data_IF_301347146014
#
_entry.id   IF_301347146014
#
_cell.length_a   1.000
_cell.length_b   1.000
_cell.length_c   1.000
_cell.angle_alpha   90.00
_cell.angle_beta   90.00
_cell.angle_gamma   90.00
#
_symmetry.space_group_name_H-M   'P 1'
#
loop_
_entity.id
_entity.type
_entity.pdbx_description
1 polymer ?
#
# COMPACT_ATOMS: atom_id res chain seq x y z
N UNK A 1 56.92 -59.96 -38.72
CA UNK A 1 57.08 -58.69 -38.87
C UNK A 1 55.31 -58.69 -38.69
N UNK A 2 55.30 -58.37 -37.68
CA UNK A 2 53.13 -57.94 -37.29
C UNK A 2 53.39 -56.57 -36.75
N UNK A 3 52.71 -55.90 -37.62
CA UNK A 3 52.59 -54.49 -37.25
C UNK A 3 50.89 -54.73 -36.44
N UNK A 4 50.99 -54.18 -34.77
CA UNK A 4 50.02 -54.36 -34.39
C UNK A 4 49.66 -52.74 -34.55
N UNK A 5 47.72 -52.84 -35.12
CA UNK A 5 47.11 -51.57 -34.58
C UNK A 5 46.61 -51.34 -33.35
N UNK A 6 46.65 -50.30 -32.78
CA UNK A 6 46.37 -50.13 -31.23
C UNK A 6 44.96 -48.86 -31.81
N UNK A 7 43.69 -49.20 -31.77
CA UNK A 7 42.25 -48.61 -31.81
C UNK A 7 41.99 -47.93 -30.37
N UNK A 8 41.98 -46.64 -30.79
CA UNK A 8 41.63 -45.46 -29.30
C UNK A 8 40.47 -45.39 -29.57
N UNK A 9 39.51 -46.33 -28.74
CA UNK A 9 37.87 -45.97 -28.22
C UNK A 9 38.04 -44.50 -27.10
N UNK A 10 37.12 -43.39 -28.13
CA UNK A 10 37.01 -42.37 -27.61
C UNK A 10 35.57 -42.22 -27.09
N UNK A 11 35.29 -42.48 -25.88
CA UNK A 11 34.13 -41.81 -25.20
C UNK A 11 33.78 -40.77 -25.23
N UNK A 12 32.28 -40.32 -25.63
CA UNK A 12 32.24 -38.86 -25.47
C UNK A 12 30.78 -39.00 -24.55
N UNK A 13 31.48 -38.34 -23.25
CA UNK A 13 30.35 -38.28 -22.38
C UNK A 13 29.20 -37.32 -22.95
N UNK A 14 28.27 -37.26 -23.04
CA UNK A 14 27.13 -36.36 -23.22
C UNK A 14 26.45 -35.83 -21.90
N UNK A 15 26.76 -34.55 -21.66
CA UNK A 15 26.49 -33.92 -20.84
C UNK A 15 24.91 -33.57 -21.04
N UNK A 16 23.86 -34.08 -20.09
CA UNK A 16 22.68 -34.27 -20.50
C UNK A 16 22.41 -32.48 -19.11
N UNK A 17 22.39 -31.16 -20.16
CA UNK A 17 21.93 -30.24 -19.03
C UNK A 17 20.58 -30.30 -18.89
N UNK A 18 20.15 -30.78 -17.99
CA UNK A 18 18.96 -31.08 -17.28
C UNK A 18 18.09 -29.37 -17.57
N UNK A 19 17.39 -28.85 -18.12
CA UNK A 19 16.32 -28.09 -18.51
C UNK A 19 15.21 -27.96 -17.62
N UNK A 20 15.45 -27.65 -15.73
CA UNK A 20 14.09 -27.24 -15.20
C UNK A 20 12.96 -27.19 -16.01
N UNK A 21 11.88 -26.96 -15.85
CA UNK A 21 11.07 -26.37 -16.25
C UNK A 21 10.85 -24.94 -16.54
N UNK A 22 11.10 -24.60 -16.79
CA UNK A 22 11.03 -22.97 -17.17
C UNK A 22 9.23 -22.58 -16.77
N UNK A 23 9.29 -22.08 -15.60
CA UNK A 23 7.35 -22.16 -15.09
C UNK A 23 7.31 -21.01 -16.33
N UNK A 24 6.47 -21.20 -17.58
CA UNK A 24 5.73 -19.86 -18.27
C UNK A 24 5.35 -19.12 -17.57
N UNK A 25 5.75 -17.16 -17.53
CA UNK A 25 4.89 -16.77 -16.57
C UNK A 25 3.42 -16.37 -17.71
N UNK A 26 2.05 -17.13 -17.04
CA UNK A 26 0.79 -17.47 -17.41
C UNK A 26 0.66 -15.46 -18.10
N UNK A 27 0.62 -15.17 -19.12
CA UNK A 27 0.22 -13.91 -19.57
C UNK A 27 -0.68 -13.32 -18.87
N UNK A 28 -0.62 -11.43 -18.92
CA UNK A 28 -1.66 -11.24 -17.76
C UNK A 28 -2.77 -11.13 -17.68
N UNK A 29 -3.80 -11.11 -17.06
CA UNK A 29 -5.21 -11.34 -17.00
C UNK A 29 -5.61 -9.56 -17.80
N UNK A 30 -6.62 -9.19 -19.03
CA UNK A 30 -6.58 -7.95 -19.62
C UNK A 30 -7.73 -7.92 -19.95
N UNK A 31 -8.66 -6.76 -19.92
CA UNK A 31 -9.90 -5.71 -20.24
C UNK A 31 -10.89 -6.44 -19.20
N UNK A 32 -12.10 -7.40 -19.29
CA UNK A 32 -13.03 -8.07 -18.72
C UNK A 32 -12.23 -9.15 -17.64
N UNK A 33 -11.29 -10.07 -18.36
CA UNK A 33 -11.04 -10.84 -17.24
C UNK A 33 -9.94 -10.22 -16.24
N UNK A 34 -9.74 -9.05 -16.17
CA UNK A 34 -8.80 -8.47 -15.09
C UNK A 34 -9.91 -8.11 -14.01
N UNK A 35 -11.28 -7.89 -14.09
CA UNK A 35 -11.82 -7.48 -13.30
C UNK A 35 -12.53 -8.84 -12.31
N UNK A 36 -11.96 -9.92 -12.38
CA UNK A 36 -12.36 -10.97 -11.77
C UNK A 36 -12.83 -11.33 -10.36
N UNK A 37 -12.68 -12.49 -9.55
CA UNK A 37 -13.25 -12.28 -7.81
C UNK A 37 -12.55 -13.02 -7.38
N UNK A 38 -12.04 -13.17 -6.26
CA UNK A 38 -11.31 -14.17 -5.45
C UNK A 38 -10.48 -15.23 -5.39
N UNK A 39 -12.00 -16.25 -6.35
CA UNK A 39 -11.84 -17.21 -6.86
C UNK A 39 -11.07 -17.52 -8.16
N UNK A 40 -10.74 -16.61 -8.50
CA UNK A 40 -9.92 -16.05 -9.84
C UNK A 40 -7.80 -16.17 -8.78
N UNK A 41 -8.78 -15.54 -7.73
CA UNK A 41 -6.81 -15.42 -7.31
C UNK A 41 -6.10 -16.88 -7.24
N UNK A 42 -4.70 -16.40 -7.50
CA UNK A 42 -3.67 -17.20 -7.53
C UNK A 42 -2.28 -16.55 -7.44
N UNK A 43 -1.51 -17.38 -6.79
CA UNK A 43 0.27 -16.91 -6.51
C UNK A 43 0.70 -16.88 -8.05
N UNK A 44 1.29 -15.29 -8.39
CA UNK A 44 1.76 -15.35 -9.53
C UNK A 44 0.76 -15.11 -10.69
N UNK A 45 -0.52 -14.85 -10.85
CA UNK A 45 -1.57 -14.35 -11.52
C UNK A 45 -0.90 -12.96 -11.69
N UNK A 46 -0.74 -12.80 -12.79
CA UNK A 46 -0.60 -11.27 -13.24
C UNK A 46 -2.66 -10.52 -13.55
N UNK A 47 -2.45 -8.89 -13.50
CA UNK A 47 -3.73 -8.23 -14.23
C UNK A 47 -3.02 -6.79 -14.74
N UNK A 48 -3.90 -6.70 -15.79
CA UNK A 48 -3.52 -5.06 -16.38
C UNK A 48 -4.68 -4.54 -16.59
N UNK A 49 -5.31 -3.35 -15.64
CA UNK A 49 -6.60 -2.98 -16.04
C UNK A 49 -6.12 -1.37 -16.58
N UNK A 50 -6.97 -1.05 -17.77
CA UNK A 50 -6.41 0.00 -18.18
C UNK A 50 -7.37 1.38 -18.35
N UNK A 51 -7.02 2.11 -18.39
CA UNK A 51 -8.43 3.22 -18.53
C UNK A 51 -9.45 3.39 -19.75
N UNK A 52 -9.25 2.70 -20.59
CA UNK A 52 -10.31 2.19 -21.86
C UNK A 52 -11.35 0.90 -20.97
N UNK A 53 -10.41 0.01 -20.30
CA UNK A 53 -11.56 -0.90 -19.55
C UNK A 53 -12.27 -1.32 -18.80
N UNK A 54 -12.73 0.62 -18.42
CA UNK A 54 -13.50 0.62 -17.26
C UNK A 54 -14.73 0.55 -17.98
N UNK A 55 -15.66 -0.21 -16.91
CA UNK A 55 -17.33 -0.16 -17.38
C UNK A 55 -18.12 1.09 -16.94
N UNK A 56 -18.93 1.44 -17.59
CA UNK A 56 -19.77 2.71 -17.62
C UNK A 56 -20.57 2.93 -15.86
N UNK A 57 -20.29 4.10 -15.55
CA UNK A 57 -20.92 3.93 -13.48
C UNK A 57 -22.55 3.19 -13.99
N UNK A 58 -22.68 2.71 -12.84
CA UNK A 58 -23.83 1.59 -12.67
C UNK A 58 -24.37 0.94 -13.34
N UNK A 59 -23.57 0.14 -13.95
CA UNK A 59 -23.45 -1.13 -14.67
C UNK A 59 -24.13 -2.56 -13.98
N UNK A 60 -23.62 -2.25 -12.60
CA UNK A 60 -23.89 -3.33 -11.61
C UNK A 60 -24.74 -2.60 -10.46
N UNK A 61 -25.44 -2.80 -10.10
CA UNK A 61 -25.35 -2.63 -8.50
C UNK A 61 -24.60 -2.20 -7.34
N UNK A 62 -24.81 -1.29 -6.62
CA UNK A 62 -24.00 -0.79 -5.49
C UNK A 62 -24.81 -1.60 -4.23
N UNK A 63 -23.82 -2.15 -3.74
CA UNK A 63 -24.17 -2.89 -2.65
C UNK A 63 -23.55 -2.97 -1.80
N UNK A 64 -23.83 -3.43 -0.39
CA UNK A 64 -23.09 -3.54 0.91
C UNK A 64 -23.13 -4.87 1.73
N UNK A 65 -21.90 -5.32 1.37
CA UNK A 65 -21.38 -6.82 1.65
C UNK A 65 -20.13 -7.22 2.32
N UNK A 66 -20.48 -6.63 3.68
CA UNK A 66 -19.54 -6.63 4.56
C UNK A 66 -18.91 -8.18 4.92
N UNK A 67 -17.41 -8.31 5.28
CA UNK A 67 -17.36 -9.41 6.04
C UNK A 67 -17.49 -9.93 6.94
N UNK A 68 -18.38 -11.11 7.45
CA UNK A 68 -18.13 -11.90 8.75
C UNK A 68 -16.54 -12.48 8.66
N UNK A 69 -15.99 -11.72 9.84
CA UNK A 69 -14.64 -12.02 10.20
C UNK A 69 -15.03 -13.44 11.38
N UNK A 70 -13.83 -14.31 10.65
CA UNK A 70 -14.08 -15.41 11.72
C UNK A 70 -12.37 -15.92 12.37
N UNK A 71 -12.43 -16.75 13.12
CA UNK A 71 -10.95 -16.87 13.79
C UNK A 71 -10.54 -17.71 12.46
N UNK A 72 -9.13 -17.64 12.81
CA UNK A 72 -8.67 -18.56 11.71
C UNK A 72 -7.56 -19.94 12.14
N UNK A 73 -8.54 -20.83 11.34
CA UNK A 73 -8.36 -22.29 12.00
C UNK A 73 -6.87 -22.68 11.83
N UNK A 74 -6.80 -23.47 12.95
CA UNK A 74 -5.41 -23.92 13.29
C UNK A 74 -4.44 -24.09 12.15
N UNK A 75 -4.79 -24.81 10.77
CA UNK A 75 -4.19 -25.18 9.79
C UNK A 75 -4.18 -24.16 8.46
N UNK A 76 -5.16 -22.77 8.64
CA UNK A 76 -5.34 -22.25 7.51
C UNK A 76 -3.57 -21.10 7.62
N UNK A 77 -3.02 -21.27 6.34
CA UNK A 77 -2.13 -19.99 6.03
C UNK A 77 -1.96 -19.85 4.51
N UNK A 78 -1.60 -18.53 4.79
CA UNK A 78 -1.73 -17.80 3.30
C UNK A 78 -0.55 -18.28 2.44
N UNK A 79 -0.81 -18.11 1.16
CA UNK A 79 -0.31 -19.28 0.04
C UNK A 79 0.48 -17.59 -0.77
N UNK A 80 1.85 -18.35 -0.96
CA UNK A 80 2.61 -17.19 -1.59
C UNK A 80 3.34 -18.59 -2.55
N UNK A 81 3.67 -17.62 -4.06
CA UNK A 81 4.14 -18.74 -5.10
C UNK A 81 5.22 -19.42 -4.63
N UNK A 82 5.50 -20.42 -5.82
CA UNK A 82 6.48 -21.62 -5.27
C UNK A 82 7.51 -20.85 -5.09
N UNK A 83 8.50 -21.45 -4.39
CA UNK A 83 9.78 -21.37 -4.01
C UNK A 83 9.42 -20.51 -2.65
N UNK A 84 8.43 -20.14 -2.27
CA UNK A 84 8.53 -19.07 -0.73
C UNK A 84 7.80 -20.00 0.14
N UNK A 85 8.38 -19.39 1.44
CA UNK A 85 7.71 -20.17 2.04
C UNK A 85 6.89 -19.17 3.09
N UNK A 86 5.66 -19.40 3.83
CA UNK A 86 5.01 -18.32 4.62
C UNK A 86 5.03 -18.99 6.18
N UNK A 87 5.47 -18.07 7.10
CA UNK A 87 5.45 -18.21 8.59
C UNK A 87 4.47 -17.11 9.70
N UNK A 88 3.98 -17.77 10.85
CA UNK A 88 3.59 -17.09 11.47
C UNK A 88 4.19 -16.47 12.40
N UNK A 89 4.88 -15.17 12.15
CA UNK A 89 5.83 -14.44 12.45
C UNK A 89 5.24 -13.93 14.33
N UNK A 90 3.90 -13.23 14.22
CA UNK A 90 3.74 -12.91 15.66
C UNK A 90 2.09 -13.32 15.91
N UNK A 91 1.77 -12.99 17.11
CA UNK A 91 -0.03 -13.56 17.12
C UNK A 91 -0.15 -12.72 18.35
N UNK A 92 -1.51 -12.23 18.81
CA UNK A 92 -2.40 -11.70 19.93
C UNK A 92 -1.89 -10.38 19.87
N UNK A 93 -1.47 -9.98 18.67
CA UNK A 93 -1.25 -8.30 18.82
C UNK A 93 -3.23 -7.91 18.15
N UNK A 94 -2.97 -6.33 18.99
CA UNK A 94 -4.30 -5.43 18.96
C UNK A 94 -4.58 -4.77 17.73
N UNK A 95 -4.73 -5.37 16.26
CA UNK A 95 -5.24 -4.93 15.13
C UNK A 95 -3.82 -4.35 14.59
N UNK A 96 -3.04 -5.08 14.39
CA UNK A 96 -2.03 -4.18 13.95
C UNK A 96 -2.28 -4.10 12.49
N UNK A 97 -1.73 -2.93 12.20
CA UNK A 97 -1.46 -1.77 10.89
C UNK A 97 -0.49 -1.83 10.31
N UNK A 98 0.01 -0.39 10.10
CA UNK A 98 1.43 -0.29 9.78
C UNK A 98 2.75 -1.03 10.24
N UNK A 99 3.41 -1.62 9.59
CA UNK A 99 4.75 -1.87 9.87
C UNK A 99 5.55 -1.42 9.63
N UNK A 100 7.10 -1.12 10.05
CA UNK A 100 8.15 -0.20 9.58
C UNK A 100 9.03 -1.11 10.37
N UNK A 101 10.37 -0.67 9.53
CA UNK A 101 11.73 -1.69 10.17
C UNK A 101 12.33 -0.51 10.18
N UNK A 102 13.10 -0.48 11.40
CA UNK A 102 14.31 0.61 12.16
C UNK A 102 15.60 -0.35 11.13
N UNK A 103 16.42 0.51 10.81
CA UNK A 103 18.24 0.42 10.67
C UNK A 103 18.45 -0.95 11.42
N UNK A 104 18.38 -0.63 12.89
CA UNK A 104 18.50 -1.82 13.23
C UNK A 104 17.99 -3.43 13.28
N UNK A 105 16.84 -2.98 12.72
CA UNK A 105 16.03 -4.53 12.00
C UNK A 105 15.19 -4.72 13.35
N UNK A 106 15.05 -3.71 14.61
CA UNK A 106 13.33 -3.66 15.16
C UNK A 106 11.80 -3.09 14.35
N UNK A 107 11.27 -3.69 14.50
CA UNK A 107 9.93 -3.70 13.71
C UNK A 107 9.07 -3.34 14.34
N UNK A 108 8.82 -1.55 14.17
CA UNK A 108 7.60 -1.07 14.74
C UNK A 108 6.67 -1.23 14.09
N UNK A 109 5.22 -1.84 14.86
CA UNK A 109 4.14 -2.18 14.57
C UNK A 109 2.89 -1.05 14.88
N UNK A 110 2.14 -0.30 14.39
CA UNK A 110 0.86 0.81 14.84
C UNK A 110 -0.02 -0.44 15.18
N UNK A 111 -0.38 -0.09 16.50
CA UNK A 111 -2.07 -1.05 16.61
C UNK A 111 -3.03 -0.22 16.95
N UNK A 112 -3.35 0.39 16.22
CA UNK A 112 -4.57 2.01 15.79
C UNK A 112 -5.54 2.08 16.66
N UNK A 113 -6.24 0.63 17.02
CA UNK A 113 -7.56 0.67 17.78
C UNK A 113 -6.82 0.75 18.77
N UNK A 114 -5.54 0.20 19.48
CA UNK A 114 -5.19 0.23 20.99
C UNK A 114 -4.37 1.25 21.21
N UNK A 115 -4.51 2.44 20.44
CA UNK A 115 -3.95 3.48 20.59
C UNK A 115 -2.68 3.36 20.63
N UNK A 116 -1.74 2.49 20.36
CA UNK A 116 -0.27 2.23 20.76
C UNK A 116 0.60 2.18 19.52
N UNK A 117 2.04 2.11 19.70
CA UNK A 117 2.96 1.47 18.80
C UNK A 117 3.65 0.76 19.67
N UNK A 118 3.76 -0.37 18.85
CA UNK A 118 4.55 -1.77 19.54
C UNK A 118 5.79 -2.05 18.37
N UNK A 119 7.06 -2.61 19.32
CA UNK A 119 8.02 -2.44 19.06
C UNK A 119 8.03 -4.07 18.95
N UNK A 120 8.89 -4.85 18.06
CA UNK A 120 8.92 -6.65 18.19
C UNK A 120 10.87 -6.20 17.89
N UNK A 121 11.45 -7.03 18.17
CA UNK A 121 12.65 -7.42 17.97
C UNK A 121 13.30 -8.92 17.50
N UNK A 122 13.74 -8.92 16.91
CA UNK A 122 13.97 -10.33 16.07
C UNK A 122 15.40 -10.68 15.56
N UNK A 123 15.89 -11.80 15.79
CA UNK A 123 17.24 -11.79 14.91
C UNK A 123 17.02 -11.97 13.81
N UNK A 124 17.92 -12.03 12.75
CA UNK A 124 18.38 -12.75 10.77
C UNK A 124 17.43 -13.46 11.30
N UNK A 125 16.94 -14.20 10.26
CA UNK A 125 16.58 -15.24 10.19
C UNK A 125 15.57 -15.92 10.97
N UNK A 126 15.31 -15.31 11.97
CA UNK A 126 14.29 -15.76 13.27
C UNK A 126 13.06 -15.64 12.58
N UNK A 127 12.13 -16.88 12.84
CA UNK A 127 10.49 -17.22 12.28
C UNK A 127 9.59 -16.23 13.60
N UNK A 128 10.15 -16.19 14.84
CA UNK A 128 9.84 -15.18 16.01
C UNK A 128 10.29 -14.41 16.49
N UNK A 129 9.47 -13.23 16.70
CA UNK A 129 10.27 -11.95 17.59
C UNK A 129 11.05 -12.65 19.12
N UNK A 130 12.12 -12.18 19.48
CA UNK A 130 12.77 -12.78 20.78
C UNK A 130 12.42 -11.42 21.65
N UNK A 131 11.73 -10.05 21.29
CA UNK A 131 11.30 -8.94 22.06
C UNK A 131 10.10 -8.68 21.80
N UNK A 132 9.01 -7.86 22.55
CA UNK A 132 8.19 -7.42 22.46
C UNK A 132 7.48 -6.87 23.48
N UNK A 133 7.65 -5.44 22.87
CA UNK A 133 7.08 -4.22 23.94
C UNK A 133 6.53 -3.09 23.39
N UNK A 134 5.57 -2.25 24.26
CA UNK A 134 4.98 -1.14 23.92
C UNK A 134 6.21 0.19 24.21
N UNK A 135 6.15 0.46 22.85
CA UNK A 135 6.73 1.66 22.48
C UNK A 135 6.24 2.86 22.88
N UNK A 136 5.48 3.64 22.59
CA UNK A 136 4.55 4.67 22.87
C UNK A 136 3.10 3.86 23.20
N UNK A 137 2.05 5.00 24.19
CA UNK A 137 0.47 4.53 24.24
C UNK A 137 -0.31 5.98 24.17
N UNK A 138 -1.22 5.84 24.61
CA UNK A 138 -2.01 7.23 24.97
C UNK A 138 -2.45 7.94 23.40
N UNK A 139 -2.20 7.42 21.82
CA UNK A 139 -1.94 7.88 20.76
C UNK A 139 -3.47 8.18 20.49
N UNK A 140 -3.73 9.12 19.43
CA UNK A 140 -4.53 9.39 18.75
C UNK A 140 -5.03 8.04 17.54
N UNK A 141 -5.11 6.82 17.79
CA UNK A 141 -5.20 6.03 16.12
C UNK A 141 -4.13 6.12 15.17
N UNK A 142 -2.95 6.35 15.90
CA UNK A 142 -1.73 6.41 15.09
C UNK A 142 -1.68 5.19 13.96
N UNK A 143 -0.92 5.76 13.01
CA UNK A 143 -0.90 4.73 11.86
C UNK A 143 0.47 4.80 11.31
N UNK A 144 0.85 5.89 10.60
CA UNK A 144 2.25 6.53 10.17
C UNK A 144 3.36 6.13 10.77
N UNK A 145 4.03 5.81 10.86
CA UNK A 145 5.93 5.56 11.22
C UNK A 145 6.66 5.65 10.45
N UNK A 146 7.79 7.09 10.84
CA UNK A 146 9.14 6.71 10.07
C UNK A 146 10.11 7.93 11.06
N UNK A 147 11.07 7.08 10.20
CA UNK A 147 12.34 7.35 10.84
C UNK A 147 13.03 8.69 10.68
N UNK A 148 14.09 9.23 11.50
CA UNK A 148 14.51 10.85 11.06
C UNK A 148 15.71 10.87 11.85
N UNK A 149 17.01 11.64 11.02
CA UNK A 149 17.26 11.69 10.20
C UNK A 149 16.50 10.24 8.79
N UNK A 150 16.79 10.17 7.59
CA UNK A 150 16.44 9.22 6.98
C UNK A 150 17.82 8.59 6.72
N UNK A 151 18.41 7.08 6.81
CA UNK A 151 19.29 6.52 7.24
C UNK A 151 19.69 5.41 8.07
N UNK A 152 21.02 5.03 8.53
CA UNK A 152 21.02 4.07 9.44
C UNK A 152 21.08 4.60 11.40
N UNK A 153 21.36 5.90 10.74
CA UNK A 153 21.35 6.07 12.44
C UNK A 153 20.57 7.51 12.89
N UNK A 154 19.23 7.00 12.97
CA UNK A 154 17.93 7.79 13.16
C UNK A 154 17.99 8.52 14.41
N UNK A 155 17.38 9.38 14.83
CA UNK A 155 17.56 10.14 16.51
C UNK A 155 16.10 10.06 16.62
N UNK A 156 15.07 10.04 15.63
CA UNK A 156 13.95 10.47 16.13
C UNK A 156 12.89 9.19 15.55
N UNK A 157 11.65 8.47 16.10
CA UNK A 157 10.81 8.45 15.62
C UNK A 157 9.33 8.95 15.66
N UNK A 158 9.15 9.53 13.67
CA UNK A 158 7.73 10.09 14.05
C UNK A 158 6.62 9.16 13.91
N UNK A 159 5.53 9.45 14.74
CA UNK A 159 4.22 8.82 14.22
C UNK A 159 3.24 9.77 14.04
N UNK A 160 2.50 9.30 12.66
CA UNK A 160 0.95 9.97 12.63
C UNK A 160 -0.10 9.61 13.03
N UNK A 161 -0.99 10.39 13.79
CA UNK A 161 -2.30 10.48 14.76
C UNK A 161 -2.79 10.62 13.76
N UNK A 162 -4.23 10.38 13.87
CA UNK A 162 -5.69 10.69 13.32
C UNK A 162 -5.60 12.26 13.02
N UNK A 163 -5.08 13.30 13.80
CA UNK A 163 -5.52 14.53 14.38
C UNK A 163 -3.93 15.48 14.66
N UNK A 164 -2.79 14.72 14.51
CA UNK A 164 -1.28 15.29 14.38
C UNK A 164 -0.80 13.92 14.23
N UNK A 165 0.66 14.50 13.99
CA UNK A 165 1.82 14.22 14.27
C UNK A 165 2.72 14.48 15.70
N UNK A 166 3.16 13.62 16.13
CA UNK A 166 3.94 13.09 17.29
C UNK A 166 5.92 12.58 16.85
N UNK A 167 6.65 13.30 17.81
CA UNK A 167 7.84 12.38 17.48
C UNK A 167 8.54 12.23 18.45
N UNK A 168 9.10 10.93 19.19
CA UNK A 168 9.98 10.49 20.47
C UNK A 168 11.26 10.12 19.84
N UNK A 169 12.30 10.69 20.96
CA UNK A 169 13.44 10.11 20.72
C UNK A 169 13.62 8.98 20.50
N UNK A 170 14.62 8.66 19.63
CA UNK A 170 15.01 7.44 19.75
C UNK A 170 16.83 7.01 19.16
N UNK A 171 17.45 6.15 20.52
CA UNK A 171 18.32 5.92 20.74
C UNK A 171 18.65 4.10 19.84
N UNK A 172 17.53 3.61 19.22
CA UNK A 172 18.23 2.00 18.96
C UNK A 172 17.29 1.04 19.95
N UNK A 173 16.35 1.71 21.01
CA UNK A 173 16.12 0.80 22.18
C UNK A 173 14.69 0.42 21.65
N UNK A 174 14.39 -0.26 23.16
CA UNK A 174 12.71 -0.69 22.18
C UNK A 174 11.47 0.01 23.08
N UNK A 175 12.00 1.05 23.84
CA UNK A 175 11.44 2.64 24.36
C UNK A 175 11.95 3.46 24.28
N UNK A 176 11.24 4.64 23.83
CA UNK A 176 11.54 6.01 23.82
C UNK A 176 13.09 6.47 24.74
N UNK A 177 14.04 7.10 24.29
CA UNK A 177 15.12 7.56 25.26
C UNK A 177 14.91 9.13 25.97
N UNK A 178 13.51 9.84 25.34
CA UNK A 178 12.98 10.56 26.20
C UNK A 178 10.94 11.16 26.09
N UNK A 179 10.72 12.27 26.25
CA UNK A 179 9.83 12.73 26.43
C UNK A 179 8.98 12.69 24.37
N UNK A 180 7.78 12.63 24.56
CA UNK A 180 7.65 12.88 22.33
C UNK A 180 7.26 14.63 22.81
N UNK A 181 7.12 14.91 21.41
CA UNK A 181 7.24 15.99 20.89
C UNK A 181 6.14 16.40 20.10
N UNK A 182 5.41 17.25 20.16
CA UNK A 182 3.95 17.40 18.93
C UNK A 182 4.88 18.90 18.22
N UNK A 183 4.96 17.69 16.87
CA UNK A 183 5.43 18.02 15.50
C UNK A 183 4.23 19.34 14.78
N UNK A 184 3.43 18.10 14.35
CA UNK A 184 1.95 18.71 13.90
C UNK A 184 1.13 18.78 15.15
N UNK A 185 0.62 19.83 15.76
CA UNK A 185 -0.47 20.15 16.49
C UNK A 185 -1.79 19.61 15.81
N UNK A 186 -2.45 19.56 14.80
CA UNK A 186 -3.69 19.78 14.19
C UNK A 186 -3.69 19.01 13.07
N UNK A 187 -4.17 17.91 12.42
CA UNK A 187 -4.36 17.59 11.15
C UNK A 187 -6.16 17.44 10.84
N UNK A 188 -6.69 17.60 10.09
CA UNK A 188 -8.31 17.69 9.49
C UNK A 188 -8.18 16.11 10.30
N UNK A 189 -9.28 16.59 10.68
CA UNK A 189 -9.71 15.18 11.81
C UNK A 189 -11.35 14.58 11.39
N UNK A 190 -11.85 13.37 11.80
CA UNK A 190 -13.29 12.83 12.05
C UNK A 190 -13.86 12.56 9.90
N UNK A 191 -14.48 11.87 9.99
CA UNK A 191 -15.01 11.34 8.90
C UNK A 191 -14.71 10.19 8.60
N UNK A 192 -14.80 9.32 7.72
CA UNK A 192 -14.58 7.90 7.28
C UNK A 192 -13.10 7.75 7.30
N UNK A 193 -12.21 8.80 6.92
CA UNK A 193 -10.82 8.55 6.88
C UNK A 193 -9.94 8.77 8.23
N UNK A 194 -9.73 8.00 8.79
CA UNK A 194 -8.84 8.22 10.02
C UNK A 194 -7.46 8.44 9.97
N UNK A 195 -6.59 7.32 8.46
CA UNK A 195 -5.75 6.98 8.87
C UNK A 195 -5.08 8.23 8.38
N UNK A 196 -3.43 8.43 8.98
CA UNK A 196 -2.56 9.17 8.27
C UNK A 196 -1.11 8.52 8.25
N UNK A 197 -0.71 8.72 7.04
CA UNK A 197 0.66 7.90 6.72
C UNK A 197 1.67 8.87 6.59
N UNK A 198 2.84 8.88 6.48
CA UNK A 198 3.87 10.09 7.07
C UNK A 198 5.23 9.54 6.08
N UNK A 199 6.31 9.82 5.08
CA UNK A 199 7.26 9.57 4.38
C UNK A 199 8.26 11.16 4.76
N UNK A 200 9.34 11.18 4.66
CA UNK A 200 10.30 11.69 4.38
C UNK A 200 10.59 12.14 3.04
N UNK A 201 11.33 13.20 2.31
CA UNK A 201 11.54 13.35 1.29
C UNK A 201 13.02 12.66 0.81
N UNK A 202 13.42 12.40 -0.22
CA UNK A 202 14.85 11.43 -0.01
C UNK A 202 16.36 12.84 0.48
N UNK A 203 15.73 14.18 0.45
CA UNK A 203 16.88 15.36 0.85
C UNK A 203 16.54 15.25 2.25
N UNK A 204 15.18 14.50 3.17
CA UNK A 204 15.43 15.24 4.62
C UNK A 204 14.59 16.45 4.61
N UNK A 205 14.28 16.97 3.67
CA UNK A 205 13.41 18.51 3.67
C UNK A 205 12.19 18.99 4.08
N UNK A 206 11.42 17.35 3.46
CA UNK A 206 10.28 17.63 3.60
C UNK A 206 9.56 16.44 4.24
N UNK A 207 8.69 16.79 5.25
CA UNK A 207 7.29 15.14 5.62
C UNK A 207 6.17 15.73 5.27
N UNK A 208 6.38 14.43 3.87
CA UNK A 208 4.72 14.17 3.48
C UNK A 208 4.04 13.55 4.48
N UNK A 209 2.55 13.93 4.28
CA UNK A 209 1.53 13.37 5.22
C UNK A 209 0.06 13.54 4.56
N UNK A 210 -0.58 12.23 4.27
CA UNK A 210 -1.29 11.34 3.86
C UNK A 210 -2.65 11.89 4.28
N UNK A 211 -3.69 12.33 4.13
CA UNK A 211 -5.16 12.74 4.45
C UNK A 211 -6.16 12.56 3.59
N UNK A 212 -6.74 11.66 3.93
CA UNK A 212 -7.92 10.91 3.03
C UNK A 212 -9.63 11.79 3.51
N UNK A 213 -10.33 11.60 2.14
CA UNK A 213 -11.41 12.54 2.44
C UNK A 213 -12.35 12.12 3.50
N UNK A 214 -12.52 13.38 4.08
CA UNK A 214 -13.91 13.00 5.11
C UNK A 214 -14.79 12.30 4.66
N UNK A 215 -15.59 12.08 3.16
CA UNK A 215 -16.90 11.65 3.08
C UNK A 215 -16.61 10.24 1.81
N UNK A 216 -17.24 9.67 1.06
CA UNK A 216 -17.26 9.09 0.15
C UNK A 216 -17.00 10.01 -1.09
N UNK A 217 -17.74 11.22 -1.68
CA UNK A 217 -17.84 11.94 -2.53
C UNK A 217 -18.14 13.06 -2.62
N UNK A 218 -17.15 13.41 -1.25
CA UNK A 218 -17.62 15.12 -0.99
C UNK A 218 -19.02 15.76 -0.66
N UNK A 219 -19.77 14.93 0.24
CA UNK A 219 -21.22 15.36 0.85
C UNK A 219 -20.96 16.45 0.90
N UNK A 220 -19.91 17.38 1.73
CA UNK A 220 -20.03 18.29 2.55
C UNK A 220 -19.33 19.34 1.90
N UNK A 221 -18.81 19.47 0.37
CA UNK A 221 -17.75 20.10 -0.65
C UNK A 221 -18.94 21.71 0.23
N UNK A 222 -18.18 22.73 -0.89
CA UNK A 222 -18.34 24.75 -0.79
C UNK A 222 -18.28 24.25 -2.43
N UNK A 223 -19.40 24.58 -2.84
CA UNK A 223 -19.26 25.28 -4.46
C UNK A 223 -18.58 26.20 -4.76
N UNK A 224 -18.24 26.95 -5.03
CA UNK A 224 -17.77 28.25 -5.31
C UNK A 224 -18.80 28.63 -6.94
N UNK A 225 -19.66 29.41 -7.18
CA UNK A 225 -20.36 29.40 -7.82
C UNK A 225 -20.53 30.85 -8.40
N UNK A 226 -20.87 31.59 -9.65
CA UNK A 226 -21.00 32.82 -9.85
C UNK A 226 -19.35 33.90 -10.03
N UNK A 227 -19.24 34.83 -9.59
CA UNK A 227 -17.78 35.34 -9.48
C UNK A 227 -17.09 34.99 -8.72
N UNK A 228 -17.33 33.95 -7.84
CA UNK A 228 -16.45 33.41 -6.86
C UNK A 228 -15.88 32.02 -7.39
N UNK A 229 -16.07 31.65 -8.76
CA UNK A 229 -15.31 30.75 -9.62
C UNK A 229 -14.17 30.90 -9.95
N UNK A 230 -14.04 32.57 -10.31
CA UNK A 230 -12.32 32.61 -10.43
C UNK A 230 -11.50 32.50 -9.29
N UNK A 231 -12.25 32.32 -8.45
CA UNK A 231 -11.17 32.62 -6.75
C UNK A 231 -10.22 31.07 -6.97
N UNK A 232 -10.49 30.37 -7.90
CA UNK A 232 -10.12 28.59 -7.96
C UNK A 232 -8.94 28.72 -8.03
N UNK A 233 -7.92 30.15 -9.00
CA UNK A 233 -6.76 30.23 -8.89
C UNK A 233 -5.72 30.33 -7.69
N UNK A 234 -6.76 30.64 -6.40
CA UNK A 234 -6.15 30.69 -5.10
C UNK A 234 -5.71 29.19 -4.28
N UNK A 235 -6.26 28.36 -5.01
CA UNK A 235 -6.20 26.78 -4.27
C UNK A 235 -5.28 26.19 -5.31
N UNK A 236 -4.74 24.85 -4.69
CA UNK A 236 -3.65 23.99 -5.13
C UNK A 236 -5.07 23.70 -6.15
N UNK A 237 -4.58 23.16 -7.14
CA UNK A 237 -5.40 22.65 -8.60
C UNK A 237 -5.99 21.41 -7.73
N UNK A 238 -7.33 21.57 -8.22
CA UNK A 238 -8.29 20.72 -7.77
C UNK A 238 -8.52 20.20 -6.23
N UNK A 239 -7.75 21.21 -5.53
CA UNK A 239 -8.34 21.14 -4.26
C UNK A 239 -9.84 21.55 -3.79
N UNK A 240 -10.45 20.40 -2.78
CA UNK A 240 -11.90 20.33 -2.51
C UNK A 240 -11.98 21.43 -1.33
N UNK A 241 -12.77 22.34 -0.86
CA UNK A 241 -12.93 23.18 0.20
C UNK A 241 -14.22 22.63 0.74
N UNK A 242 -14.82 23.84 1.99
CA UNK A 242 -15.65 23.14 2.96
C UNK A 242 -14.84 22.17 3.89
N UNK A 243 -16.03 21.21 4.24
CA UNK A 243 -15.39 19.48 5.14
C UNK A 243 -13.91 18.94 4.72
N UNK A 244 -13.86 19.15 2.98
CA UNK A 244 -12.58 18.29 3.07
C UNK A 244 -11.68 19.43 2.52
N UNK A 245 -11.38 20.97 3.20
CA UNK A 245 -10.52 21.40 3.35
C UNK A 245 -9.00 20.27 3.77
N UNK A 246 -8.27 20.96 2.75
CA UNK A 246 -6.64 19.74 2.98
C UNK A 246 -7.42 18.59 3.47
N UNK A 247 -7.99 17.88 2.38
CA UNK A 247 -8.27 16.64 2.10
C UNK A 247 -8.08 15.83 1.22
N UNK A 248 -8.39 14.51 0.95
CA UNK A 248 -8.37 13.89 -0.16
C UNK A 248 -6.80 14.12 -0.85
N UNK A 249 -5.59 14.61 -0.11
CA UNK A 249 -4.61 15.42 -0.46
C UNK A 249 -3.18 14.65 -0.17
N UNK A 250 -1.86 14.67 0.00
CA UNK A 250 -0.57 14.99 0.29
C UNK A 250 0.11 16.46 0.98
N UNK A 251 -0.08 16.77 2.08
CA UNK A 251 0.20 18.12 2.43
C UNK A 251 1.59 17.62 2.56
N UNK A 252 2.89 18.89 2.63
CA UNK A 252 4.30 19.11 3.20
C UNK A 252 4.32 19.88 4.08
N UNK A 253 5.16 19.27 5.20
CA UNK A 253 5.86 20.30 5.74
C UNK A 253 7.13 20.01 6.03
N UNK A 254 7.67 20.87 7.27
CA UNK A 254 9.47 21.10 7.00
C UNK A 254 9.14 19.94 8.48
N UNK A 255 10.27 18.93 8.51
CA UNK A 255 10.61 17.83 9.33
C UNK A 255 10.24 18.28 11.22
N UNK A 256 10.68 19.63 11.35
CA UNK A 256 9.55 20.36 12.35
C UNK A 256 8.46 20.80 12.73
N UNK A 257 7.83 20.36 11.70
CA UNK A 257 6.05 20.24 11.49
C UNK A 257 5.50 21.68 11.09
N UNK A 258 6.28 22.67 10.53
CA UNK A 258 5.95 23.91 9.59
C UNK A 258 5.42 23.83 8.25
N UNK A 259 4.40 23.86 8.42
CA UNK A 259 3.38 24.16 6.78
C UNK A 259 4.32 24.67 5.58
N UNK A 260 4.29 23.70 4.77
CA UNK A 260 5.02 24.05 3.48
C UNK A 260 3.54 24.26 2.33
N UNK A 261 3.05 23.62 2.68
CA UNK A 261 1.77 23.31 1.59
C UNK A 261 1.21 22.52 1.10
N UNK A 262 0.53 22.20 0.23
CA UNK A 262 -0.45 20.82 -0.22
C UNK A 262 0.39 20.19 -1.55
N UNK A 263 1.06 18.93 -1.48
CA UNK A 263 1.94 18.48 -2.11
C UNK A 263 0.93 17.72 -3.76
N UNK A 264 0.24 17.43 -3.26
CA UNK A 264 -0.80 16.89 -4.08
C UNK A 264 -2.00 16.51 -3.86
N UNK A 265 -2.79 16.78 -4.95
CA UNK A 265 -4.34 16.46 -4.47
C UNK A 265 -5.46 15.58 -5.07
N UNK A 266 -6.91 15.40 -4.94
CA UNK A 266 -7.77 14.62 -5.58
C UNK A 266 -7.42 13.15 -5.93
N UNK A 267 -5.98 12.54 -4.14
CA UNK A 267 -6.19 11.47 -4.57
C UNK A 267 -7.02 10.83 -2.87
N UNK A 268 -8.46 10.58 -3.34
CA UNK A 268 -9.04 10.27 -2.15
C UNK A 268 -9.06 9.61 -0.75
N UNK A 269 -8.63 8.61 -0.79
CA UNK A 269 -7.37 8.00 0.45
C UNK A 269 -6.23 7.29 0.18
N UNK A 270 -5.03 7.91 0.37
CA UNK A 270 -3.89 7.44 0.26
C UNK A 270 -3.60 7.02 1.62
N UNK A 271 -3.59 5.98 1.77
CA UNK A 271 -2.86 4.91 2.83
C UNK A 271 -1.53 4.61 2.74
N UNK A 272 -1.16 3.83 2.20
CA UNK A 272 -0.09 3.39 1.82
C UNK A 272 1.02 4.70 0.95
N UNK A 273 1.58 5.27 1.26
CA UNK A 273 2.48 6.11 1.16
C UNK A 273 3.95 5.74 1.52
N UNK A 274 4.68 5.25 0.52
CA UNK A 274 6.26 4.75 0.66
C UNK A 274 6.82 5.84 -0.55
N UNK A 275 8.61 6.04 -0.26
CA UNK A 275 9.55 6.21 -1.30
C UNK A 275 10.14 5.41 -2.03
N UNK A 276 10.25 5.24 -3.48
CA UNK A 276 10.70 4.32 -3.98
C UNK A 276 12.30 4.40 -3.88
N UNK A 277 13.32 3.57 -3.43
CA UNK A 277 14.99 3.60 -2.87
C UNK A 277 15.96 3.87 -3.77
N UNK A 278 15.15 3.06 -5.15
CA UNK A 278 16.61 3.89 -6.37
C UNK A 278 15.91 5.69 -6.92
N UNK A 279 14.36 5.45 -6.96
CA UNK A 279 14.58 6.83 -7.65
C UNK A 279 14.00 7.78 -6.50
N UNK A 280 13.39 7.53 -5.93
CA UNK A 280 13.09 8.82 -4.52
C UNK A 280 11.99 9.71 -4.86
N UNK A 281 11.31 8.63 -6.03
CA UNK A 281 9.31 8.85 -6.30
C UNK A 281 9.11 8.27 -4.77
N UNK A 282 8.06 9.52 -4.48
CA UNK A 282 6.76 9.24 -3.55
C UNK A 282 5.52 8.46 -4.23
N UNK A 283 5.18 7.06 -3.71
CA UNK A 283 3.88 6.48 -4.24
C UNK A 283 3.26 6.68 -3.17
N UNK A 284 1.78 6.51 -4.00
CA UNK A 284 0.64 5.94 -2.85
C UNK A 284 -0.46 5.10 -3.54
N UNK A 285 -0.86 4.23 -2.28
CA UNK A 285 -1.51 2.98 -2.43
C UNK A 285 -2.68 3.88 -2.20
N UNK A 286 -4.43 3.51 -2.74
CA UNK A 286 -4.81 4.57 -2.53
C UNK A 286 -6.46 3.86 -2.86
N UNK A 287 -7.32 3.73 -2.38
CA UNK A 287 -8.57 3.84 -2.58
C UNK A 287 -9.53 4.73 -2.90
N UNK A 288 -10.34 4.31 -3.70
CA UNK A 288 -11.25 5.33 -4.66
C UNK A 288 -12.52 5.01 -3.79
N UNK A 289 -13.25 5.81 -4.62
CA UNK A 289 -15.15 5.82 -4.26
C UNK A 289 -16.05 4.89 -4.40
N UNK A 290 -16.54 4.51 -3.69
CA UNK A 290 -17.86 3.71 -3.79
C UNK A 290 -19.30 4.23 -4.59
N UNK A 291 -20.26 3.34 -4.51
CA UNK A 291 -21.42 3.86 -5.16
C UNK A 291 -21.45 4.06 -6.67
N UNK A 292 -20.12 3.58 -7.34
CA UNK A 292 -20.39 3.73 -9.36
C UNK A 292 -20.61 2.15 -9.80
N UNK A 293 -20.51 0.98 -8.75
CA UNK A 293 -20.78 -0.35 -9.41
C UNK A 293 -20.07 -1.60 -8.69
N UNK A 294 -19.49 -2.56 -9.27
CA UNK A 294 -18.86 -3.42 -8.58
C UNK A 294 -17.46 -3.07 -9.61
N UNK A 295 -17.14 -2.98 -10.62
CA UNK A 295 -15.34 -2.54 -10.68
C UNK A 295 -15.69 -1.61 -11.15
N UNK A 296 -16.14 -0.20 -10.39
CA UNK A 296 -15.68 0.79 -10.62
C UNK A 296 -15.75 1.87 -9.25
N UNK A 297 -15.07 2.39 -8.80
CA UNK A 297 -13.01 3.20 -9.37
C UNK A 297 -12.66 1.96 -9.18
N UNK A 298 -11.36 1.84 -9.68
CA UNK A 298 -10.30 0.93 -9.51
C UNK A 298 -9.46 1.97 -8.57
N UNK A 299 -9.10 0.74 -7.22
CA UNK A 299 -7.93 1.27 -6.53
C UNK A 299 -7.10 1.79 -7.31
N UNK A 300 -5.63 1.81 -6.95
CA UNK A 300 -4.78 2.56 -7.72
C UNK A 300 -3.72 2.37 -6.76
N UNK A 301 -2.09 2.55 -7.08
CA UNK A 301 -1.29 2.85 -7.17
C UNK A 301 -0.36 3.50 -7.92
N UNK A 302 0.38 4.95 -7.43
CA UNK A 302 1.02 6.00 -8.60
C UNK A 302 1.68 6.46 -7.88
N UNK A 303 2.90 7.23 -8.73
CA UNK A 303 3.53 7.93 -8.12
C UNK A 303 2.77 9.35 -7.69
N UNK A 304 3.34 10.03 -6.71
CA UNK A 304 2.50 11.57 -5.97
C UNK A 304 3.88 12.62 -6.37
N UNK A 305 3.21 13.07 -7.46
CA UNK A 305 4.04 13.86 -8.21
C UNK A 305 3.11 15.82 -7.53
N UNK A 306 4.38 16.56 -7.09
CA UNK A 306 4.35 17.70 -6.83
C UNK A 306 3.32 18.71 -7.65
N UNK A 307 2.16 19.31 -7.21
CA UNK A 307 1.19 20.06 -7.87
C UNK A 307 0.28 19.25 -8.78
N UNK A 308 0.43 17.76 -8.57
CA UNK A 308 -0.28 16.89 -9.36
C UNK A 308 -1.94 16.89 -8.62
N UNK A 309 -3.27 16.94 -9.49
CA UNK A 309 -4.22 16.22 -9.32
C UNK A 309 -4.57 15.10 -9.54
N UNK A 310 -5.25 14.11 -9.16
CA UNK A 310 -5.72 12.89 -9.18
C UNK A 310 -7.13 12.43 -9.81
N UNK A 311 -8.13 13.80 -9.37
CA UNK A 311 -9.57 13.55 -10.23
C UNK A 311 -10.32 13.52 -9.11
N UNK A 312 -10.04 13.30 -7.67
CA UNK A 312 -11.42 13.18 -6.70
C UNK A 312 -12.07 15.09 -6.37
N UNK A 313 -13.22 15.09 -5.82
CA UNK A 313 -13.91 14.02 -6.06
C UNK A 313 -14.82 14.41 -7.65
N UNK A 314 -14.19 15.07 -8.44
CA UNK A 314 -14.91 15.49 -9.50
C UNK A 314 -14.82 14.40 -11.07
N UNK A 315 -13.34 14.04 -11.35
CA UNK A 315 -13.02 12.89 -11.86
C UNK A 315 -12.62 11.79 -11.33
N UNK A 316 -12.35 10.62 -12.24
CA UNK A 316 -11.86 9.63 -11.71
C UNK A 316 -10.91 9.03 -13.05
N UNK A 317 -9.44 8.76 -12.45
CA UNK A 317 -8.95 7.79 -13.42
C UNK A 317 -8.71 8.69 -15.02
N UNK A 318 -7.98 10.00 -15.15
CA UNK A 318 -7.96 10.33 -16.02
C UNK A 318 -9.58 11.76 -15.78
N UNK A 319 -9.88 11.94 -17.07
CA UNK A 319 -10.98 12.61 -17.78
C UNK A 319 -12.58 11.94 -17.38
N UNK A 320 -12.60 11.03 -16.83
CA UNK A 320 -13.41 10.40 -16.87
C UNK A 320 -14.68 11.19 -15.20
N UNK A 321 -15.48 12.05 -15.80
CA UNK A 321 -16.04 12.36 -15.32
C UNK A 321 -17.17 11.84 -13.84
N UNK A 322 -16.90 12.13 -12.69
CA UNK A 322 -17.94 11.64 -11.61
C UNK A 322 -19.30 12.16 -11.70
N UNK A 323 -20.73 11.06 -12.37
CA UNK A 323 -21.95 11.52 -12.64
C UNK A 323 -22.58 12.36 -11.81
N UNK A 324 -22.07 12.17 -10.10
CA UNK A 324 -22.83 12.77 -9.19
C UNK A 324 -22.06 14.37 -9.14
N UNK A 325 -20.94 14.79 -10.01
CA UNK A 325 -20.44 15.70 -9.94
C UNK A 325 -20.42 16.46 -11.15
N UNK A 326 -21.69 16.06 -12.48
CA UNK A 326 -21.46 16.49 -13.44
C UNK A 326 -21.20 17.87 -14.10
N UNK A 327 -20.54 18.51 -14.40
CA UNK A 327 -20.41 20.10 -15.00
C UNK A 327 -19.99 20.86 -13.87
N UNK A 328 -19.47 20.38 -12.28
CA UNK A 328 -19.19 20.97 -11.83
C UNK A 328 -17.96 21.92 -11.70
N UNK A 329 -17.00 21.17 -12.62
CA UNK A 329 -15.77 21.35 -12.39
C UNK A 329 -14.72 21.35 -14.00
N UNK A 330 -15.58 21.44 -15.16
CA UNK A 330 -14.76 21.26 -16.62
C UNK A 330 -13.73 21.99 -16.99
N UNK A 331 -13.37 23.08 -15.84
CA UNK A 331 -11.86 23.62 -15.85
C UNK A 331 -10.89 22.53 -15.68
N UNK A 332 -10.88 21.33 -14.88
CA UNK A 332 -10.05 20.80 -14.39
C UNK A 332 -10.09 19.61 -15.74
N UNK A 333 -11.01 19.88 -16.68
CA UNK A 333 -10.64 18.48 -17.72
C UNK A 333 -9.58 18.66 -18.49
N UNK A 334 -8.81 17.62 -18.50
CA UNK A 334 -7.70 17.76 -19.39
C UNK A 334 -6.07 18.45 -17.95
N UNK A 335 -6.47 18.52 -16.91
CA UNK A 335 -5.62 18.55 -16.04
C UNK A 335 -5.44 17.22 -15.23
N UNK A 336 -5.99 16.62 -14.77
CA UNK A 336 -6.19 15.19 -14.34
C UNK A 336 -4.77 14.45 -14.52
N UNK A 337 -4.11 13.68 -13.61
CA UNK A 337 -3.39 13.41 -13.46
C UNK A 337 -3.89 11.78 -13.53
N UNK A 338 -3.24 10.71 -14.32
CA UNK A 338 -4.07 9.14 -14.57
C UNK A 338 -2.75 8.63 -13.78
N UNK A 339 -3.49 7.28 -12.69
CA UNK A 339 -3.02 6.89 -12.22
C UNK A 339 -1.98 5.65 -12.75
N UNK A 340 -0.69 5.40 -11.90
CA UNK A 340 0.57 4.58 -13.15
C UNK A 340 -0.17 3.00 -13.12
N UNK A 341 -0.91 2.71 -11.94
CA UNK A 341 -1.35 1.37 -11.63
C UNK A 341 -2.86 1.29 -11.29
N UNK A 342 -3.62 0.52 -12.46
CA UNK A 342 -5.05 0.22 -11.62
C UNK A 342 -5.33 -0.90 -10.85
N UNK A 343 -5.80 -1.14 -10.17
CA UNK A 343 -6.27 -2.45 -9.21
C UNK A 343 -7.97 -2.31 -9.31
N UNK A 344 -8.33 -3.85 -8.92
CA UNK A 344 -9.74 -4.22 -8.68
C UNK A 344 -10.31 -3.47 -7.92
N UNK A 345 -11.43 -2.73 -8.65
CA UNK A 345 -12.41 -1.43 -7.49
C UNK A 345 -12.40 -2.38 -6.41
N UNK A 346 -12.17 -1.58 -5.55
CA UNK A 346 -13.23 -2.03 -3.96
C UNK A 346 -11.59 -3.03 -3.08
N UNK A 347 -10.84 -3.09 -3.51
CA UNK A 347 -9.71 -3.91 -3.09
C UNK A 347 -9.16 -3.29 -1.73
N UNK A 348 -9.38 -2.16 -1.68
CA UNK A 348 -9.53 -1.35 -0.55
C UNK A 348 -7.35 -1.08 -0.09
N UNK A 349 -6.81 -0.71 -1.35
CA UNK A 349 -5.73 -1.09 -1.29
C UNK A 349 -4.55 0.42 -0.25
N UNK A 350 -3.97 -0.31 1.19
CA UNK A 350 -3.41 0.05 2.05
C UNK A 350 -1.87 -0.03 1.64
N UNK A 351 -1.43 -0.38 2.84
CA UNK A 351 0.31 -0.55 2.75
C UNK A 351 1.25 -0.80 1.60
N UNK A 352 2.25 -0.14 1.12
CA UNK A 352 3.02 -0.23 0.47
C UNK A 352 4.32 -0.01 0.87
N UNK A 353 5.06 -1.20 0.35
CA UNK A 353 6.64 -0.90 0.74
C UNK A 353 7.02 -1.40 -0.82
N UNK A 354 8.56 -0.54 -1.12
CA UNK A 354 9.52 -1.11 -2.37
C UNK A 354 10.33 -2.12 -1.67
N UNK A 355 10.69 -3.14 -2.35
CA UNK A 355 11.24 -4.48 -2.12
C UNK A 355 13.08 -4.26 -2.45
N UNK A 356 13.89 -3.84 -1.39
CA UNK A 356 15.03 -3.55 -1.38
C UNK A 356 16.10 -5.04 -0.55
N UNK A 357 15.08 -5.86 -0.47
CA UNK A 357 15.56 -7.21 0.35
C UNK A 357 17.25 -8.03 -0.54
N UNK A 358 17.52 -8.68 -0.17
CA UNK A 358 18.30 -9.71 -0.91
C UNK A 358 17.96 -11.11 -1.26
N UNK A 359 16.90 -11.17 -0.43
CA UNK A 359 16.27 -12.96 0.19
C UNK A 359 15.39 -13.62 -1.09
N UNK A 360 14.77 -12.70 -1.73
CA UNK A 360 14.34 -12.61 -2.62
C UNK A 360 14.80 -12.92 -4.19
N UNK A 361 14.37 -14.08 -5.26
CA UNK A 361 14.82 -13.68 -6.57
C UNK A 361 14.87 -12.41 -6.90
N UNK A 362 16.24 -12.00 -7.94
CA UNK A 362 16.86 -10.98 -8.25
C UNK A 362 15.37 -10.25 -9.29
N UNK A 363 15.05 -10.84 -9.72
CA UNK A 363 13.19 -10.24 -10.71
C UNK A 363 12.24 -9.67 -9.51
N UNK A 364 12.54 -9.56 -8.32
CA UNK A 364 11.88 -9.07 -7.20
C UNK A 364 12.00 -7.73 -6.54
N UNK A 365 13.84 -7.25 -7.02
CA UNK A 365 14.20 -6.34 -6.70
C UNK A 365 13.55 -5.11 -7.05
N UNK A 366 13.50 -4.07 -6.67
CA UNK A 366 12.88 -2.56 -6.69
C UNK A 366 11.23 -2.58 -6.93
N UNK A 367 10.44 -3.99 -7.34
CA UNK A 367 9.24 -4.20 -7.03
C UNK A 367 8.82 -3.43 -6.28
N UNK A 368 7.07 -3.10 -5.95
CA UNK A 368 6.70 -2.77 -4.65
C UNK A 368 5.79 -3.99 -4.30
N UNK A 369 5.33 -4.18 -2.93
CA UNK A 369 4.33 -5.06 -2.49
C UNK A 369 2.99 -4.19 -1.91
N UNK A 370 1.93 -4.62 -1.72
CA UNK A 370 1.08 -3.26 -1.37
C UNK A 370 -0.38 -4.54 -1.02
N UNK A 371 -0.77 -4.27 0.29
CA UNK A 371 -1.83 -4.89 0.95
C UNK A 371 -3.03 -4.65 0.52
N UNK A 372 -3.56 -5.40 0.14
CA UNK A 372 -5.35 -5.41 -0.27
C UNK A 372 -6.12 -5.60 0.74
N UNK A 373 -6.80 -4.84 1.96
CA UNK A 373 -7.67 -5.28 3.11
C UNK A 373 -8.96 -5.71 2.49
N UNK A 374 -9.44 -5.78 1.10
CA UNK A 374 -10.48 -6.45 1.14
C UNK A 374 -11.64 -5.72 0.95
N UNK A 375 -12.65 -6.00 0.14
CA UNK A 375 -14.03 -5.62 -0.48
C UNK A 375 -15.10 -5.89 0.92
N UNK A 376 -15.68 -4.61 1.15
CA UNK A 376 -17.30 -4.45 1.63
C UNK A 376 -18.14 -4.17 0.81
N UNK A 377 -18.23 -3.54 -0.27
CA UNK A 377 -19.24 -2.70 -0.78
C UNK A 377 -19.02 -3.54 -2.84
N UNK A 378 -18.73 -4.89 -2.89
CA UNK A 378 -18.67 -5.47 -3.91
C UNK A 378 -19.54 -6.49 -4.14
N UNK A 379 -20.53 -7.23 -4.79
CA UNK A 379 -21.06 -8.33 -4.98
C UNK A 379 -20.39 -9.59 -4.56
N UNK A 380 -19.40 -9.53 -5.16
CA UNK A 380 -18.05 -10.96 -5.14
C UNK A 380 -16.96 -10.52 -4.05
N UNK A 381 -16.22 -10.80 -3.17
CA UNK A 381 -15.00 -10.24 -2.37
C UNK A 381 -13.90 -10.08 -3.92
N UNK A 382 -13.27 -9.25 -3.81
CA UNK A 382 -11.62 -9.07 -4.04
C UNK A 382 -10.75 -8.07 -3.21
N UNK A 383 -9.42 -8.29 -3.11
CA UNK A 383 -8.74 -7.85 -2.60
C UNK A 383 -8.62 -8.95 -1.26
N UNK A 384 -8.25 -9.03 -0.18
CA UNK A 384 -8.05 -10.12 0.93
C UNK A 384 -6.59 -10.73 0.29
N UNK A 385 -5.36 -9.42 0.24
CA UNK A 385 -4.28 -10.30 -0.14
C UNK A 385 -3.34 -9.12 -0.15
N UNK A 386 -2.04 -9.60 -0.60
CA UNK A 386 -1.34 -8.84 -0.70
C UNK A 386 -0.68 -8.77 -2.41
N UNK A 387 -0.49 -7.91 -2.88
CA UNK A 387 -0.25 -7.77 -4.76
C UNK A 387 1.38 -7.61 -4.85
N UNK A 388 2.18 -8.06 -5.73
CA UNK A 388 2.95 -7.76 -6.48
C UNK A 388 3.05 -6.73 -7.50
N UNK A 389 3.93 -5.50 -7.55
CA UNK A 389 3.76 -4.09 -8.46
C UNK A 389 4.75 -3.94 -9.47
N UNK A 390 4.84 -4.95 -10.75
CA UNK A 390 6.14 -4.83 -11.44
C UNK A 390 6.46 -3.54 -12.12
N UNK A 391 7.61 -3.10 -11.86
CA UNK A 391 8.35 -2.09 -11.86
C UNK A 391 9.86 -2.39 -13.14
N UNK A 392 9.66 -1.70 -14.02
CA UNK A 392 10.66 -2.13 -15.15
C UNK A 392 11.39 -0.69 -15.39
N UNK A 393 13.02 -0.44 -14.79
CA UNK A 393 14.01 0.53 -14.76
C UNK A 393 13.45 1.28 -13.40
N UNK A 394 12.93 1.04 -12.78
CA UNK A 394 11.82 2.12 -11.83
C UNK A 394 10.55 2.38 -12.25
N UNK A 395 10.59 2.27 -13.28
CA UNK A 395 9.03 2.86 -13.61
C UNK A 395 7.61 1.72 -13.75
N UNK A 396 6.71 2.39 -12.92
CA UNK A 396 5.68 1.48 -12.74
C UNK A 396 4.94 0.66 -14.57
N UNK A 397 4.91 -0.63 -14.81
CA UNK A 397 4.52 -0.79 -15.99
C UNK A 397 2.85 -1.18 -16.27
N UNK A 398 2.11 -0.64 -15.17
CA UNK A 398 0.82 -1.01 -15.37
C UNK A 398 0.21 -2.24 -14.74
N UNK A 399 1.27 -3.46 -14.42
CA UNK A 399 1.11 -4.52 -14.01
C UNK A 399 0.86 -4.73 -12.88
N UNK A 400 -0.07 -5.73 -12.23
CA UNK A 400 0.40 -6.06 -10.21
C UNK A 400 -0.46 -7.64 -10.54
N UNK A 401 1.04 -8.11 -9.60
CA UNK A 401 0.55 -9.76 -9.46
C UNK A 401 -0.09 -10.04 -8.12
N UNK A 402 -1.10 -11.31 -8.52
CA UNK A 402 -1.44 -11.78 -6.50
C UNK A 402 -0.07 -12.48 -6.21
N UNK A 403 0.50 -12.19 -4.65
CA UNK A 403 1.03 -12.48 -4.51
C UNK A 403 0.94 -13.36 -3.23
N UNK A 404 0.48 -12.90 -2.18
CA UNK A 404 -0.06 -13.41 -0.75
C UNK A 404 -1.77 -13.60 -1.00
N UNK A 405 -2.02 -14.97 -0.69
CA UNK A 405 -3.55 -14.86 -0.75
C UNK A 405 -4.15 -15.81 0.08
N UNK A 406 -5.09 -16.01 0.04
CA UNK A 406 -6.21 -17.47 0.84
C UNK A 406 -6.47 -17.09 2.14
N UNK A 407 -6.73 -15.94 2.38
CA UNK A 407 -7.53 -15.10 3.47
C UNK A 407 -8.87 -15.15 3.41
N UNK A 408 -9.19 -15.65 2.53
CA UNK A 408 -11.26 -15.67 1.97
C UNK A 408 -11.36 -16.94 2.18
N UNK A 409 -12.90 -17.07 2.68
CA UNK A 409 -12.90 -18.62 3.05
C UNK A 409 -14.24 -19.08 2.28
N UNK A 410 -15.23 -18.05 2.09
CA UNK A 410 -16.13 -18.28 1.35
C UNK A 410 -17.03 -16.24 1.13
N UNK A 411 -17.93 -15.82 -0.28
CA UNK A 411 -18.33 -15.20 -0.44
C UNK A 411 -18.97 -14.20 0.73
N UNK A 412 -19.18 -14.87 2.04
CA UNK A 412 -19.51 -14.29 3.55
C UNK A 412 -18.33 -14.12 4.27
N UNK A 413 -17.57 -14.75 4.61
CA UNK A 413 -16.30 -15.25 5.35
C UNK A 413 -14.95 -14.56 5.27
N UNK A 414 -14.17 -14.34 5.69
CA UNK A 414 -12.63 -14.57 5.81
C UNK A 414 -12.24 -14.51 7.08
N UNK A 415 -10.95 -14.85 7.04
CA UNK A 415 -10.04 -15.42 8.38
C UNK A 415 -9.10 -13.96 8.55
N UNK A 416 -9.07 -13.31 7.61
CA UNK A 416 -7.78 -12.67 7.46
C UNK A 416 -7.96 -11.10 6.69
N UNK A 417 -7.41 -10.27 6.71
CA UNK A 417 -7.76 -9.06 6.36
C UNK A 417 -6.26 -7.91 6.50
N UNK A 418 -5.32 -8.15 5.40
CA UNK A 418 -3.62 -7.59 5.14
C UNK A 418 -4.05 -6.10 5.04
N UNK A 419 -2.73 -5.27 5.86
CA UNK A 419 -2.82 -4.12 6.25
C UNK A 419 -1.23 -3.40 5.71
N UNK A 420 -1.03 -3.70 6.60
CA UNK A 420 0.87 -3.41 6.62
C UNK A 420 2.10 -4.02 5.77
N UNK A 421 2.99 -3.75 5.22
CA UNK A 421 3.46 -4.51 4.51
C UNK A 421 5.40 -3.83 4.86
N UNK A 422 6.39 -4.68 5.28
CA UNK A 422 7.57 -4.19 5.42
C UNK A 422 8.82 -4.78 4.83
N UNK A 423 9.62 -4.66 4.85
CA UNK A 423 10.84 -5.90 4.86
C UNK A 423 12.02 -5.77 5.48
N UNK A 424 11.74 -6.94 6.14
CA UNK A 424 12.67 -7.47 7.18
C UNK A 424 14.28 -6.58 7.16
N UNK A 425 15.67 -6.95 7.94
CA UNK A 425 16.71 -6.47 8.12
C UNK A 425 17.27 -7.46 7.27
N UNK A 426 16.57 -8.60 7.32
CA UNK A 426 17.28 -9.99 6.84
C UNK A 426 16.93 -10.38 5.26
N UNK A 427 15.80 -8.97 4.76
CA UNK A 427 14.93 -9.46 3.61
C UNK A 427 13.67 -10.07 3.43
N UNK A 428 13.37 -10.86 4.24
CA UNK A 428 12.34 -11.35 4.78
C UNK A 428 10.97 -10.30 4.45
N UNK A 429 9.76 -10.54 3.85
CA UNK A 429 8.51 -9.62 3.39
C UNK A 429 7.32 -10.04 4.87
N UNK A 430 7.77 -9.04 5.55
CA UNK A 430 6.15 -8.76 7.06
C UNK A 430 5.26 -8.17 6.62
N UNK A 431 4.13 -9.37 6.35
CA UNK A 431 2.62 -8.97 6.56
C UNK A 431 1.82 -8.63 7.25
N UNK A 432 1.58 -7.69 7.70
CA UNK A 432 0.73 -7.75 9.00
C UNK A 432 -1.34 -7.69 8.45
N UNK A 433 -1.93 -8.56 9.58
CA UNK A 433 -3.42 -8.48 9.40
C UNK A 433 -3.98 -8.19 10.34
N UNK A 434 -5.07 -7.38 10.43
CA UNK A 434 -5.71 -6.69 11.42
C UNK A 434 -7.17 -7.50 12.06
N UNK A 435 -7.67 -8.67 11.05
CA UNK A 435 -8.73 -9.11 12.00
C UNK A 435 -8.33 -10.29 13.12
N UNK A 436 -7.20 -11.25 12.13
CA UNK A 436 -6.84 -12.22 13.74
C UNK A 436 -5.80 -11.36 14.51
N UNK A 437 -5.05 -10.34 14.22
CA UNK A 437 -4.26 -9.95 15.26
C UNK A 437 -2.94 -10.55 14.89
N UNK A 438 -2.42 -10.67 13.89
CA UNK A 438 -1.49 -11.62 13.19
C UNK A 438 -0.25 -10.99 12.61
N UNK A 439 0.74 -10.95 11.97
CA UNK A 439 2.15 -10.90 11.24
C UNK A 439 2.82 -11.58 10.75
N UNK A 440 2.75 -11.71 9.46
CA UNK A 440 2.82 -13.23 8.30
C UNK A 440 4.84 -12.89 8.35
N UNK A 441 5.63 -13.45 8.09
CA UNK A 441 6.56 -13.34 7.38
C UNK A 441 6.86 -14.49 6.22
N UNK A 442 7.23 -13.89 5.27
CA UNK A 442 7.43 -14.43 3.72
C UNK A 442 9.02 -14.79 3.35
N UNK A 443 9.55 -16.21 3.41
CA UNK A 443 10.95 -15.95 3.05
C UNK A 443 10.94 -16.72 1.07
N UNK A 444 12.21 -16.94 0.89
CA UNK A 444 12.33 -17.24 -0.39
C UNK A 444 13.29 -18.36 -0.03
#
# INVERSE_FOLDING_TARGET
>A
MCLYIRSLCLSAAVVVAGLGPAFGQSEPLVGAAAFGDWRADMPGLSRIIRPDDLPKPGMTPSVANFPHIIGRAPNSMPQAPAGFKVELFANGLSGPRELRVAPNGDIFVAETHAGRVRVLRAVDGSSKPSANRIFASGLNRPFGIAFFPRGNTPQWVYIANTDGVVRFPYAGDLEPSGKPEIIVAELPSGGNHSTRNLVFTPDDKRMLVSIGSRSNDAEGLVRLLGDLQSSWGKYPLGASLGTETDRAAVLAFEPDGNRVGTFATGIRNCVGLAVHPASGDVYCSTNERDGLGDDLVPDYITRVREGAFYGWPWFYIGDNEDPRHAGERGDLKGKITTPDILIQAHSASLGLVFYSGGMFPPEYRGDGFAAQHGSWNRSKRTGYKVIRIRLKDGFPTGEYQDFLIGFVVNDSEVWGRPVGVAVAHDGALLVSEDANGTIWRITH
#
